data_IF_072459380814
#
_entry.id   IF_072459380814
#
_cell.length_a   1.000
_cell.length_b   1.000
_cell.length_c   1.000
_cell.angle_alpha   90.00
_cell.angle_beta   90.00
_cell.angle_gamma   90.00
#
_symmetry.space_group_name_H-M   'P 1'
#
loop_
_entity.id
_entity.type
_entity.pdbx_description
1 polymer ?
#
# COMPACT_ATOMS: atom_id res chain seq x y z
N UNK A 1 2.93 6.45 12.43
CA UNK A 1 2.53 5.49 11.48
C UNK A 1 3.23 4.24 11.95
N UNK A 2 2.46 3.28 12.17
CA UNK A 2 3.38 1.93 12.87
C UNK A 2 3.48 0.66 11.62
N UNK A 3 4.53 0.25 11.27
CA UNK A 3 4.53 -0.86 10.42
C UNK A 3 3.85 -1.84 11.19
N UNK A 4 3.15 -2.56 10.51
CA UNK A 4 2.51 -4.09 10.88
C UNK A 4 3.20 -5.24 10.13
N UNK A 5 3.86 -5.63 11.20
CA UNK A 5 4.09 -7.70 11.04
C UNK A 5 3.43 -8.28 10.28
N UNK A 6 3.75 -9.07 8.76
CA UNK A 6 2.91 -10.26 8.84
C UNK A 6 4.13 -11.26 7.77
N UNK A 7 3.55 -12.24 8.41
CA UNK A 7 4.94 -13.44 7.74
C UNK A 7 4.51 -13.95 6.16
N UNK A 8 3.28 -13.35 5.53
CA UNK A 8 3.29 -13.70 4.71
C UNK A 8 2.83 -12.63 3.18
N UNK A 9 3.03 -11.51 3.91
CA UNK A 9 3.77 -10.51 3.15
C UNK A 9 5.19 -10.48 3.18
N UNK A 10 6.23 -10.98 4.04
CA UNK A 10 7.30 -11.07 4.47
C UNK A 10 7.58 -12.38 3.47
N UNK A 11 7.08 -13.00 3.01
CA UNK A 11 7.01 -14.06 2.09
C UNK A 11 7.43 -13.49 0.72
N UNK A 12 6.32 -12.59 0.37
CA UNK A 12 6.31 -12.16 -0.87
C UNK A 12 7.57 -11.21 -1.24
N UNK A 13 8.12 -10.28 -0.31
CA UNK A 13 9.05 -9.71 -0.37
C UNK A 13 10.11 -10.00 -0.55
N UNK A 14 10.40 -11.15 0.45
CA UNK A 14 11.60 -12.12 -0.19
C UNK A 14 11.48 -13.01 -1.34
N UNK A 15 10.20 -13.07 -1.65
CA UNK A 15 10.05 -13.89 -3.29
C UNK A 15 10.57 -12.43 -4.24
N UNK A 16 10.35 -11.35 -4.12
CA UNK A 16 10.38 -10.79 -5.02
C UNK A 16 11.60 -9.73 -5.14
N UNK A 17 12.62 -9.50 -3.65
CA UNK A 17 13.89 -9.39 -3.33
C UNK A 17 14.79 -10.18 -4.37
N UNK A 18 14.34 -11.28 -4.60
CA UNK A 18 15.27 -12.32 -5.46
C UNK A 18 14.47 -13.02 -6.74
N UNK A 19 14.14 -11.91 -7.21
CA UNK A 19 13.07 -12.53 -8.64
C UNK A 19 13.92 -11.67 -9.68
N UNK A 20 14.70 -12.29 -10.36
CA UNK A 20 15.77 -11.68 -11.28
C UNK A 20 14.74 -12.95 -12.70
N UNK A 21 14.23 -11.86 -13.51
CA UNK A 21 13.64 -11.61 -14.58
C UNK A 21 14.14 -11.73 -16.06
N UNK A 22 15.91 -11.77 -15.73
CA UNK A 22 17.03 -11.53 -16.74
C UNK A 22 16.96 -10.25 -17.48
N UNK A 23 16.19 -10.03 -17.94
CA UNK A 23 15.69 -8.48 -19.19
C UNK A 23 15.38 -7.40 -18.54
N UNK A 24 14.58 -7.64 -16.69
CA UNK A 24 14.05 -6.54 -15.94
C UNK A 24 14.67 -6.76 -14.40
N UNK A 25 14.88 -5.39 -13.70
CA UNK A 25 15.35 -5.40 -12.12
C UNK A 25 13.94 -4.80 -11.79
N UNK A 26 13.63 -5.60 -10.56
CA UNK A 26 12.48 -5.36 -9.41
C UNK A 26 12.73 -4.83 -8.81
N UNK A 27 12.88 -3.74 -7.81
CA UNK A 27 13.00 -3.02 -7.07
C UNK A 27 11.50 -2.67 -6.30
N UNK A 28 11.11 -4.02 -5.58
CA UNK A 28 9.79 -4.02 -5.12
C UNK A 28 10.04 -3.98 -3.21
N UNK A 29 9.09 -3.24 -2.73
CA UNK A 29 8.95 -2.86 -1.30
C UNK A 29 7.02 -3.12 -0.86
N UNK A 30 6.77 -4.02 -0.27
CA UNK A 30 5.81 -3.86 0.46
C UNK A 30 5.70 -3.75 1.70
N UNK A 31 4.71 -2.76 2.39
CA UNK A 31 4.44 -2.94 3.47
C UNK A 31 3.11 -2.45 4.06
N UNK A 32 2.73 -2.78 5.50
CA UNK A 32 1.59 -2.50 5.72
C UNK A 32 1.59 -1.05 6.54
N UNK A 33 1.26 0.12 6.38
CA UNK A 33 1.28 0.84 7.37
C UNK A 33 0.11 1.23 8.27
N UNK A 34 -0.04 1.40 9.06
CA UNK A 34 -1.46 2.12 10.04
C UNK A 34 -1.21 3.57 10.57
N UNK A 35 -2.19 4.27 10.12
CA UNK A 35 -2.13 5.46 10.23
C UNK A 35 -3.19 6.40 10.74
N UNK A 36 -3.19 7.18 12.22
CA UNK A 36 -3.74 7.63 12.91
C UNK A 36 -3.63 9.23 12.72
N UNK A 37 -4.80 9.47 12.23
CA UNK A 37 -5.38 10.78 12.15
C UNK A 37 -5.85 11.83 13.65
N UNK A 38 -5.08 12.19 14.59
CA UNK A 38 -5.29 13.27 15.21
C UNK A 38 -6.24 14.09 14.38
N UNK A 39 -7.69 13.71 13.64
CA UNK A 39 -8.78 14.81 13.76
C UNK A 39 -8.53 16.21 14.66
N UNK A 40 -8.43 17.00 13.65
CA UNK A 40 -8.46 18.10 14.47
C UNK A 40 -10.12 18.70 13.31
N UNK A 41 -10.94 19.08 14.74
CA UNK A 41 -11.93 19.48 14.13
C UNK A 41 -12.83 20.35 12.47
N UNK A 42 -11.45 21.35 12.38
CA UNK A 42 -11.23 21.69 11.65
C UNK A 42 -10.92 21.37 9.73
N UNK A 43 -10.22 19.91 9.89
CA UNK A 43 -9.41 19.44 8.49
C UNK A 43 -10.66 18.75 7.98
N UNK A 44 -10.02 19.26 6.78
CA UNK A 44 -10.88 18.45 5.47
C UNK A 44 -10.60 17.10 5.44
N UNK A 45 -11.14 16.48 5.06
CA UNK A 45 -11.19 14.76 4.25
C UNK A 45 -9.69 15.13 3.39
N UNK A 46 -9.79 16.10 2.51
CA UNK A 46 -8.69 15.88 1.69
C UNK A 46 -7.26 16.26 1.99
N UNK A 47 -7.45 17.27 3.33
CA UNK A 47 -5.87 17.55 4.00
C UNK A 47 -5.91 16.62 4.51
N UNK A 48 -6.23 15.50 5.43
CA UNK A 48 -6.19 14.09 6.24
C UNK A 48 -5.71 13.67 5.68
N UNK A 49 -5.97 13.06 3.76
CA UNK A 49 -5.30 12.56 2.74
C UNK A 49 -3.69 12.88 2.52
N UNK A 50 -3.70 14.08 2.46
CA UNK A 50 -2.08 14.86 2.30
C UNK A 50 -1.08 14.90 3.25
N UNK A 51 -1.88 14.86 4.27
CA UNK A 51 -0.83 14.46 5.55
C UNK A 51 -0.35 12.68 5.45
N UNK A 52 -1.78 11.78 5.19
CA UNK A 52 -1.70 11.02 5.11
C UNK A 52 -0.34 10.06 3.99
N UNK A 53 -0.16 10.99 3.09
CA UNK A 53 0.52 10.46 1.91
C UNK A 53 1.75 11.17 2.09
N UNK A 54 1.62 12.87 2.53
CA UNK A 54 3.61 13.20 2.80
C UNK A 54 3.95 12.34 3.80
N UNK A 55 3.46 12.01 4.71
CA UNK A 55 3.92 11.01 5.79
C UNK A 55 4.62 9.89 5.00
N UNK A 56 3.98 9.37 4.37
CA UNK A 56 4.34 7.92 3.43
C UNK A 56 5.34 7.91 2.74
N UNK A 57 5.01 9.65 2.21
CA UNK A 57 6.54 9.78 1.37
C UNK A 57 7.69 9.76 1.79
N UNK A 58 7.67 10.63 3.22
CA UNK A 58 8.54 10.67 4.10
C UNK A 58 9.31 8.94 4.09
N UNK A 59 7.84 8.74 4.63
CA UNK A 59 8.66 7.00 5.18
C UNK A 59 9.33 6.07 4.16
N UNK A 60 9.05 6.25 2.83
CA UNK A 60 9.81 5.66 1.72
C UNK A 60 10.96 5.81 1.53
N UNK A 61 10.98 7.30 1.39
CA UNK A 61 12.12 8.33 1.20
C UNK A 61 12.28 9.39 2.25
N UNK A 62 13.49 8.47 3.12
CA UNK A 62 13.65 9.12 4.40
C UNK A 62 14.80 10.26 4.34
N UNK A 63 15.58 10.35 3.22
CA UNK A 63 16.51 11.20 2.93
C UNK A 63 15.80 12.56 2.28
N UNK A 64 14.01 12.65 1.95
CA UNK A 64 13.55 14.10 1.44
C UNK A 64 12.64 14.80 2.07
N UNK A 65 12.31 15.21 2.55
CA UNK A 65 11.59 16.26 3.43
C UNK A 65 10.17 16.20 2.09
N UNK A 66 8.83 15.92 2.62
CA UNK A 66 7.66 15.81 1.47
C UNK A 66 6.50 16.99 2.20
N UNK A 67 7.10 17.66 3.60
CA UNK A 67 6.26 18.11 3.96
C UNK A 67 5.73 19.67 3.24
N UNK A 68 5.93 19.85 1.86
CA UNK A 68 5.47 20.83 1.35
C UNK A 68 4.41 20.21 0.20
N UNK A 69 4.18 19.14 0.42
CA UNK A 69 3.05 18.55 -0.31
C UNK A 69 1.78 18.71 0.04
N UNK A 70 0.73 19.56 -0.71
CA UNK A 70 -0.25 19.96 -0.85
C UNK A 70 -1.17 18.69 -1.85
N UNK A 71 -2.69 19.21 -1.68
CA UNK A 71 -3.55 18.49 -2.98
C UNK A 71 -3.39 18.14 -4.20
N UNK A 72 -2.68 19.64 -4.38
CA UNK A 72 -2.50 20.03 -5.72
C UNK A 72 -1.47 18.75 -6.44
N UNK A 73 -0.94 18.14 -5.85
CA UNK A 73 0.49 17.23 -6.25
C UNK A 73 -0.30 15.82 -5.94
N UNK A 74 -1.12 15.85 -5.81
CA UNK A 74 -1.83 14.21 -5.74
C UNK A 74 -3.30 14.05 -6.69
N UNK A 75 -3.35 13.44 -7.44
CA UNK A 75 -4.50 12.81 -8.06
C UNK A 75 -5.38 11.72 -7.74
N UNK A 76 -6.77 11.58 -7.59
CA UNK A 76 -7.80 10.96 -7.33
C UNK A 76 -7.43 9.91 -8.69
N UNK A 77 -7.13 8.61 -8.61
CA UNK A 77 -7.63 7.58 -9.16
C UNK A 77 -9.12 7.38 -9.03
N UNK A 78 -10.11 7.20 -10.09
CA UNK A 78 -11.52 7.32 -10.03
C UNK A 78 -11.64 6.15 -9.98
N UNK A 79 -10.85 4.87 -10.65
CA UNK A 79 -11.09 3.95 -11.09
C UNK A 79 -10.09 2.34 -10.87
N UNK A 80 -10.68 1.92 -10.33
CA UNK A 80 -9.86 0.97 -9.15
C UNK A 80 -9.26 -0.23 -10.20
N UNK A 81 -9.90 -0.41 -10.81
CA UNK A 81 -9.90 -1.43 -12.17
C UNK A 81 -8.65 -1.18 -13.21
N UNK A 82 -8.28 0.04 -13.62
CA UNK A 82 -7.20 0.30 -13.62
C UNK A 82 -6.13 0.20 -12.74
N UNK A 83 -5.70 0.88 -11.76
CA UNK A 83 -4.80 0.59 -10.77
C UNK A 83 -4.45 -1.18 -10.79
N UNK A 84 -5.68 -2.03 -10.35
CA UNK A 84 -5.10 -3.75 -10.71
C UNK A 84 -4.44 -3.97 -12.17
N UNK A 85 -5.12 -3.34 -12.78
CA UNK A 85 -4.40 -3.92 -14.35
C UNK A 85 -3.07 -3.05 -14.34
N UNK A 86 -2.75 -2.10 -14.02
CA UNK A 86 -1.24 -1.63 -14.03
C UNK A 86 -0.44 -2.22 -12.95
N UNK A 87 -1.38 -2.79 -11.99
CA UNK A 87 -0.45 -3.68 -10.95
C UNK A 87 0.16 -5.06 -11.73
N UNK A 88 -0.77 -5.59 -12.34
CA UNK A 88 -0.98 -7.11 -12.71
C UNK A 88 0.27 -7.03 -13.96
N UNK A 89 0.11 -6.40 -14.66
CA UNK A 89 1.06 -6.00 -16.21
C UNK A 89 2.43 -5.70 -15.76
N UNK A 90 2.77 -4.91 -14.63
CA UNK A 90 3.95 -4.52 -14.08
C UNK A 90 4.35 -5.53 -13.16
N UNK A 91 3.51 -6.29 -12.45
CA UNK A 91 4.55 -6.98 -11.28
C UNK A 91 3.81 -8.32 -11.62
N UNK A 92 2.70 -8.50 -11.20
CA UNK A 92 1.96 -9.75 -11.16
C UNK A 92 1.65 -10.92 -12.55
N UNK A 93 1.70 -10.71 -13.33
CA UNK A 93 1.82 -11.34 -15.09
C UNK A 93 3.86 -12.19 -15.28
N UNK A 94 4.29 -11.07 -14.84
CA UNK A 94 6.04 -11.13 -15.43
C UNK A 94 6.56 -11.99 -14.15
N UNK A 95 5.87 -11.58 -13.09
CA UNK A 95 6.19 -12.66 -11.67
C UNK A 95 5.58 -14.27 -12.06
N UNK A 96 3.99 -14.12 -12.56
CA UNK A 96 3.71 -15.40 -12.56
C UNK A 96 4.26 -15.99 -13.74
N UNK A 97 4.97 -15.72 -14.60
CA UNK A 97 5.86 -16.72 -15.76
C UNK A 97 6.87 -17.32 -15.17
N UNK A 98 7.45 -16.93 -13.74
CA UNK A 98 8.46 -17.83 -13.27
C UNK A 98 8.11 -18.03 -12.08
N UNK A 99 6.99 -17.87 -11.52
CA UNK A 99 6.40 -18.48 -9.90
C UNK A 99 4.87 -18.56 -10.01
N UNK A 100 4.41 -19.42 -10.84
CA UNK A 100 3.22 -20.01 -11.06
C UNK A 100 1.71 -20.07 -9.67
N UNK A 101 1.07 -19.41 -9.70
CA UNK A 101 -0.27 -19.05 -8.69
C UNK A 101 0.66 -17.79 -8.21
N UNK A 102 1.63 -17.16 -8.75
CA UNK A 102 2.27 -15.95 -7.77
C UNK A 102 1.08 -14.41 -7.83
N UNK A 103 0.72 -14.52 -9.15
CA UNK A 103 -0.60 -13.19 -9.07
C UNK A 103 -2.29 -13.56 -7.88
N UNK A 104 -2.33 -14.62 -7.76
CA UNK A 104 -3.30 -15.34 -7.35
C UNK A 104 -2.82 -15.12 -5.81
N UNK A 105 -2.11 -15.35 -5.39
CA UNK A 105 -1.58 -15.38 -4.02
C UNK A 105 -1.26 -14.23 -3.42
N UNK A 106 -0.57 -12.83 -4.12
CA UNK A 106 -0.96 -11.60 -4.36
C UNK A 106 -1.75 -10.76 -3.96
N UNK A 107 -2.75 -11.05 -4.85
CA UNK A 107 -4.24 -10.47 -4.45
C UNK A 107 -5.20 -11.03 -3.38
N UNK A 108 -4.77 -12.47 -3.35
CA UNK A 108 -5.91 -13.17 -2.41
C UNK A 108 -5.06 -12.05 -0.54
N UNK A 109 -3.91 -12.31 -0.65
CA UNK A 109 -3.24 -11.72 0.37
C UNK A 109 -3.50 -9.84 0.71
N UNK A 110 -3.19 -9.42 -0.43
CA UNK A 110 -3.66 -7.84 -0.44
C UNK A 110 -4.93 -7.44 -0.13
N UNK A 111 -6.23 -8.26 -0.59
CA UNK A 111 -7.72 -8.22 0.13
C UNK A 111 -7.83 -9.01 1.12
N UNK A 112 -6.65 -9.91 2.22
CA UNK A 112 -6.84 -9.91 3.31
C UNK A 112 -6.95 -9.01 4.14
N UNK A 113 -5.25 -8.33 3.63
CA UNK A 113 -4.96 -6.88 5.04
C UNK A 113 -5.46 -5.93 4.73
N UNK A 114 -6.36 -5.71 2.93
CA UNK A 114 -7.13 -4.54 3.25
C UNK A 114 -8.57 -4.73 3.74
N UNK A 115 -8.99 -6.06 3.62
CA UNK A 115 -10.41 -6.55 4.24
C UNK A 115 -10.54 -6.47 5.72
N UNK A 116 -9.52 -7.35 6.30
CA UNK A 116 -8.69 -7.18 7.90
C UNK A 116 -9.28 -5.57 8.49
N UNK A 117 -8.35 -4.68 7.73
CA UNK A 117 -8.57 -3.16 8.47
C UNK A 117 -9.62 -2.89 7.91
N UNK A 118 -10.67 -2.98 7.04
CA UNK A 118 -11.88 -2.54 6.60
C UNK A 118 -13.30 -2.94 8.08
N UNK A 119 -12.88 -4.16 8.63
CA UNK A 119 -13.44 -4.65 9.59
C UNK A 119 -13.00 -4.11 11.23
N UNK A 120 -11.91 -3.81 11.28
CA UNK A 120 -11.17 -3.08 12.68
C UNK A 120 -11.74 -1.71 12.34
N UNK A 121 -12.24 -0.98 11.62
CA UNK A 121 -12.18 0.22 11.13
C UNK A 121 -13.96 0.75 11.84
N UNK A 122 -14.58 -0.33 11.95
CA UNK A 122 -15.95 -0.20 12.26
C UNK A 122 -16.22 -0.80 13.84
N UNK A 123 -14.37 -1.28 14.57
CA UNK A 123 -14.91 -1.38 15.60
C UNK A 123 -14.92 -0.32 16.56
N UNK A 124 -15.73 0.35 16.93
CA UNK A 124 -15.89 1.49 17.85
C UNK A 124 -17.08 2.25 17.45
N UNK A 125 -17.98 1.34 17.97
CA UNK A 125 -19.50 1.61 18.85
C UNK A 125 -20.25 0.51 19.46
N UNK A 126 -19.56 -0.27 20.74
CA UNK A 126 -20.18 -1.09 21.75
C UNK A 126 -20.11 -0.18 22.95
N UNK A 127 -21.03 0.54 23.09
CA UNK A 127 -21.24 1.20 24.31
C UNK A 127 -22.31 0.70 24.90
N UNK A 128 -22.49 -0.54 25.76
CA UNK A 128 -23.60 -0.93 26.83
C UNK A 128 -22.98 -1.02 27.70
#
# INVERSE_FOLDING_TARGET
>A
MNLVENSELSRINALLDKFDASDRVFDVKLEILTFSSKRSEISSRQQAYVEYFSYLMNHCFPDYSFSHLGTKHFNQVKDLGSVINDIDYNLSFIVERFVPGFAKDFWTLIKVMIGVYRSCSTGHRASE
#
